data_IF_329725056805
#
_entry.id   IF_329725056805
#
_cell.length_a   1.000
_cell.length_b   1.000
_cell.length_c   1.000
_cell.angle_alpha   90.00
_cell.angle_beta   90.00
_cell.angle_gamma   90.00
#
_symmetry.space_group_name_H-M   'P 1'
#
loop_
_entity.id
_entity.type
_entity.pdbx_description
1 polymer ?
#
# COMPACT_ATOMS: atom_id res chain seq x y z
N UNK A 1 14.49 -24.79 -26.18
CA UNK A 1 15.07 -23.92 -25.62
C UNK A 1 14.28 -23.02 -25.88
N UNK A 2 13.91 -21.95 -24.86
CA UNK A 2 12.94 -20.44 -24.97
C UNK A 2 14.11 -19.71 -26.19
N UNK A 3 13.71 -18.88 -26.99
CA UNK A 3 14.12 -17.59 -27.73
C UNK A 3 14.36 -16.71 -27.01
N UNK A 4 15.35 -15.99 -27.54
CA UNK A 4 15.84 -14.65 -26.70
C UNK A 4 14.63 -13.49 -26.08
N UNK A 5 13.82 -13.81 -27.00
CA UNK A 5 12.08 -12.99 -27.42
C UNK A 5 11.53 -13.07 -26.35
N UNK A 6 11.12 -14.39 -25.87
CA UNK A 6 10.54 -15.39 -25.12
C UNK A 6 10.78 -14.78 -23.78
N UNK A 7 12.59 -15.32 -23.37
CA UNK A 7 12.62 -14.73 -22.08
C UNK A 7 12.68 -13.48 -21.92
N UNK A 8 13.17 -12.32 -22.67
CA UNK A 8 12.48 -10.66 -22.63
C UNK A 8 10.63 -10.57 -21.82
N UNK A 9 9.92 -11.38 -23.14
CA UNK A 9 8.89 -11.12 -22.37
C UNK A 9 8.22 -11.81 -20.59
N UNK A 10 8.88 -13.25 -20.67
CA UNK A 10 8.72 -13.47 -19.40
C UNK A 10 9.31 -12.43 -18.06
N UNK A 11 10.53 -11.94 -18.28
CA UNK A 11 11.31 -11.34 -17.61
C UNK A 11 10.15 -9.97 -17.31
N UNK A 12 10.16 -8.99 -18.43
CA UNK A 12 8.64 -8.54 -18.32
C UNK A 12 7.62 -8.61 -17.76
N UNK A 13 6.67 -9.81 -18.03
CA UNK A 13 5.86 -10.36 -17.04
C UNK A 13 6.14 -10.01 -15.66
N UNK A 14 7.30 -10.98 -15.42
CA UNK A 14 7.51 -11.38 -13.46
C UNK A 14 8.23 -9.91 -13.17
N UNK A 15 8.41 -9.00 -13.90
CA UNK A 15 9.24 -7.58 -13.46
C UNK A 15 7.44 -6.49 -13.12
N UNK A 16 6.67 -6.67 -13.79
CA UNK A 16 5.00 -6.15 -13.72
C UNK A 16 4.23 -7.20 -12.18
N UNK A 17 4.60 -8.67 -12.74
CA UNK A 17 3.98 -9.23 -11.42
C UNK A 17 4.88 -9.10 -9.85
N UNK A 18 6.28 -8.77 -9.85
CA UNK A 18 7.29 -8.71 -9.09
C UNK A 18 6.90 -6.85 -8.14
N UNK A 19 6.92 -6.41 -9.07
CA UNK A 19 7.40 -5.02 -8.86
C UNK A 19 6.21 -4.20 -7.56
N UNK A 20 5.13 -4.34 -7.42
CA UNK A 20 4.38 -4.23 -6.38
C UNK A 20 4.76 -4.50 -5.02
N UNK A 21 5.36 -5.83 -5.23
CA UNK A 21 5.60 -6.72 -3.73
C UNK A 21 7.23 -6.22 -3.60
N UNK A 22 7.84 -6.14 -4.64
CA UNK A 22 9.22 -5.96 -3.97
C UNK A 22 9.46 -4.14 -3.67
N UNK A 23 8.46 -3.42 -4.07
CA UNK A 23 8.50 -2.23 -3.82
C UNK A 23 7.89 -1.84 -2.77
N UNK A 24 6.35 -2.58 -1.99
CA UNK A 24 5.86 -2.36 -0.94
C UNK A 24 6.71 -2.99 -0.15
N UNK A 25 7.38 -4.53 0.15
CA UNK A 25 8.16 -4.87 0.90
C UNK A 25 9.38 -3.84 1.14
N UNK A 26 10.31 -3.20 0.04
CA UNK A 26 11.04 -2.36 0.22
C UNK A 26 11.01 -0.55 1.30
N UNK A 27 9.32 -0.50 1.00
CA UNK A 27 8.76 0.46 2.06
C UNK A 27 8.44 -0.21 3.61
N UNK A 28 8.22 -1.08 3.86
CA UNK A 28 8.00 -1.71 5.32
C UNK A 28 9.31 -1.66 5.86
N UNK A 29 10.29 -2.47 5.03
CA UNK A 29 11.89 -2.01 5.39
C UNK A 29 12.72 -0.91 6.04
N UNK A 30 12.29 0.16 5.31
CA UNK A 30 12.15 1.15 5.41
C UNK A 30 11.12 2.03 6.75
N UNK A 31 10.52 1.99 6.98
CA UNK A 31 10.11 1.97 8.51
C UNK A 31 10.69 1.37 10.04
N UNK A 32 11.34 0.49 9.72
CA UNK A 32 12.34 -0.87 10.53
C UNK A 32 13.66 -0.17 10.22
N UNK A 33 14.36 0.26 9.40
CA UNK A 33 15.63 0.82 9.16
C UNK A 33 15.91 2.41 9.46
N UNK A 34 14.89 3.64 8.71
CA UNK A 34 15.31 5.08 8.56
C UNK A 34 14.02 5.46 8.82
N UNK A 35 12.86 5.29 9.12
CA UNK A 35 11.61 5.92 8.79
C UNK A 35 11.26 6.32 7.36
N UNK A 36 9.65 6.83 7.54
CA UNK A 36 9.06 7.42 6.07
C UNK A 36 8.17 8.32 6.69
N UNK A 37 8.58 9.74 5.53
CA UNK A 37 7.67 10.76 5.74
C UNK A 37 7.91 11.58 7.21
N UNK A 38 6.84 11.60 8.10
CA UNK A 38 6.89 12.55 9.41
C UNK A 38 7.44 11.54 10.39
N UNK A 39 7.59 10.19 9.87
CA UNK A 39 7.63 9.28 11.00
C UNK A 39 8.51 8.60 11.62
N UNK A 40 9.20 8.23 12.52
CA UNK A 40 10.80 7.91 13.11
C UNK A 40 10.53 6.20 12.61
N UNK A 41 12.08 5.99 12.45
CA UNK A 41 12.31 4.10 12.62
C UNK A 41 11.91 3.48 13.81
N UNK A 42 11.47 2.25 13.56
CA UNK A 42 10.15 1.83 14.84
C UNK A 42 10.52 0.03 14.34
N UNK A 43 11.03 -0.56 15.63
CA UNK A 43 11.00 -2.00 15.46
C UNK A 43 9.76 -2.52 15.08
N UNK A 44 10.03 -3.81 14.14
CA UNK A 44 8.58 -4.41 13.65
C UNK A 44 7.51 -4.72 15.24
N UNK A 45 6.28 -4.55 15.02
CA UNK A 45 5.55 -4.94 15.55
C UNK A 45 5.27 -3.57 16.41
N UNK A 46 5.30 -2.52 16.47
CA UNK A 46 5.30 -1.42 16.87
C UNK A 46 5.33 -0.58 16.56
N UNK A 47 4.58 0.79 16.67
CA UNK A 47 3.56 1.99 15.99
C UNK A 47 4.44 2.69 16.08
N UNK A 48 4.16 3.48 14.81
CA UNK A 48 5.41 5.12 14.70
C UNK A 48 4.29 5.41 14.08
N UNK A 49 4.41 6.56 14.95
CA UNK A 49 3.40 8.45 14.83
C UNK A 49 3.72 9.37 14.18
N UNK A 50 3.04 9.57 13.31
CA UNK A 50 3.10 11.15 12.90
C UNK A 50 2.86 12.26 13.60
N UNK A 51 3.19 13.51 14.26
CA UNK A 51 3.20 14.19 15.17
C UNK A 51 2.43 15.27 14.44
N UNK A 52 1.76 15.71 12.79
CA UNK A 52 1.13 16.79 12.38
C UNK A 52 0.56 16.36 11.46
N UNK A 53 -0.34 16.92 10.53
CA UNK A 53 -0.50 16.83 9.18
C UNK A 53 0.94 16.98 8.32
N UNK A 54 0.65 15.95 7.39
CA UNK A 54 1.88 15.63 6.32
C UNK A 54 1.73 17.70 5.38
N UNK A 55 3.35 17.37 5.19
CA UNK A 55 3.67 18.95 4.54
C UNK A 55 4.16 18.05 3.49
N UNK A 56 4.93 19.59 1.99
CA UNK A 56 5.40 18.99 1.10
C UNK A 56 6.81 18.87 1.48
N UNK A 57 7.25 18.94 2.41
CA UNK A 57 8.90 17.94 3.28
C UNK A 57 8.23 16.95 3.17
N UNK A 58 7.46 16.42 3.45
CA UNK A 58 7.19 14.94 3.69
C UNK A 58 6.71 14.06 2.15
N UNK A 59 8.46 13.89 1.74
CA UNK A 59 8.49 12.95 0.31
C UNK A 59 7.75 11.66 0.45
N UNK A 60 6.46 11.62 0.24
CA UNK A 60 6.38 10.29 -0.04
C UNK A 60 4.67 10.71 -0.89
N UNK A 61 4.26 9.71 -1.92
CA UNK A 61 3.59 9.56 -3.21
C UNK A 61 2.06 9.87 -2.43
N UNK A 62 1.01 11.12 -3.07
CA UNK A 62 -0.10 11.07 -2.77
C UNK A 62 -0.50 11.32 -1.09
N UNK A 63 0.12 11.18 -0.44
CA UNK A 63 0.01 11.60 1.09
C UNK A 63 -1.02 12.63 1.20
N UNK A 64 -2.08 12.06 1.81
CA UNK A 64 -3.22 12.86 2.31
C UNK A 64 -2.68 13.81 3.97
N UNK A 65 -3.78 15.03 3.93
CA UNK A 65 -3.71 15.89 4.79
C UNK A 65 -4.44 16.10 5.47
N UNK A 66 -5.10 14.97 5.58
CA UNK A 66 -7.25 15.43 6.69
C UNK A 66 -6.59 14.69 7.51
N UNK A 67 -5.74 13.68 8.06
CA UNK A 67 -5.43 12.17 8.86
C UNK A 67 -4.32 12.24 9.47
N UNK A 68 -3.79 12.12 10.49
CA UNK A 68 -2.55 11.77 11.04
C UNK A 68 -2.33 10.12 11.30
N UNK A 69 -1.44 10.32 10.74
CA UNK A 69 -1.05 8.44 10.43
C UNK A 69 -0.72 7.92 11.51
N UNK A 70 -0.58 6.65 11.84
CA UNK A 70 0.15 5.63 12.67
C UNK A 70 0.15 4.51 12.10
N UNK A 71 1.67 3.94 11.56
CA UNK A 71 1.76 3.20 10.85
C UNK A 71 2.84 2.51 11.69
N UNK A 72 2.46 0.70 11.70
CA UNK A 72 2.97 -0.43 12.14
C UNK A 72 3.84 -1.69 11.39
N UNK A 73 4.80 -1.60 11.17
CA UNK A 73 5.26 -2.66 10.21
C UNK A 73 5.13 -3.74 11.11
N UNK A 74 4.84 -5.21 10.59
CA UNK A 74 4.04 -6.67 11.35
C UNK A 74 5.27 -7.18 10.80
N UNK A 75 5.50 -8.49 12.02
CA UNK A 75 6.09 -9.73 11.34
C UNK A 75 5.42 -10.37 12.70
N UNK A 76 5.25 -11.42 12.15
CA UNK A 76 4.40 -12.35 13.01
C UNK A 76 4.93 -13.72 13.05
N UNK A 77 6.15 -13.49 12.11
CA UNK A 77 7.02 -14.93 11.82
C UNK A 77 7.32 -15.67 13.70
N UNK A 78 7.85 -14.99 14.92
CA UNK A 78 7.99 -15.39 16.06
C UNK A 78 6.28 -15.90 16.82
N UNK A 79 5.24 -15.46 16.14
CA UNK A 79 3.84 -16.14 16.83
C UNK A 79 3.10 -15.10 16.89
N UNK A 80 1.29 -15.20 17.34
CA UNK A 80 0.68 -14.15 17.08
C UNK A 80 1.19 -13.11 18.05
N UNK A 81 0.20 -11.84 17.70
CA UNK A 81 0.14 -10.61 18.24
C UNK A 81 -0.90 -9.88 18.59
N UNK A 82 -1.06 -9.29 20.20
CA UNK A 82 -2.59 -8.88 19.75
C UNK A 82 -2.24 -6.70 19.95
N UNK A 83 -2.88 -6.80 18.88
CA UNK A 83 -3.61 -5.38 18.26
C UNK A 83 -4.47 -4.63 19.57
N UNK A 84 -4.30 -3.70 20.01
CA UNK A 84 -5.30 -3.24 21.11
C UNK A 84 -5.67 -1.71 20.41
N UNK A 85 -6.47 -1.66 20.28
CA UNK A 85 -7.35 -0.25 19.68
C UNK A 85 -8.24 0.71 20.70
N UNK A 86 -8.04 1.97 21.05
CA UNK A 86 -8.80 2.69 22.25
C UNK A 86 -10.18 3.10 21.33
N UNK A 87 -11.11 3.26 22.43
CA UNK A 87 -12.50 3.76 21.75
C UNK A 87 -12.11 5.40 21.61
N UNK A 88 -12.85 5.70 20.08
CA UNK A 88 -12.01 7.01 19.26
C UNK A 88 -13.04 7.61 19.75
N UNK A 89 -14.51 7.52 20.10
CA UNK A 89 -15.77 8.11 20.32
C UNK A 89 -16.25 8.79 19.47
N UNK A 90 -16.29 8.17 18.74
CA UNK A 90 -16.73 8.43 17.04
C UNK A 90 -16.10 8.57 16.08
N UNK A 91 -14.81 9.52 16.38
CA UNK A 91 -13.63 9.68 15.28
C UNK A 91 -13.76 9.03 14.75
N UNK A 92 -13.68 9.51 13.38
CA UNK A 92 -13.07 8.83 11.97
C UNK A 92 -11.73 8.39 12.38
N UNK A 93 -11.51 6.50 12.18
CA UNK A 93 -10.01 6.02 12.23
C UNK A 93 -10.45 4.74 10.89
N UNK A 94 -9.19 4.53 10.33
CA UNK A 94 -8.99 3.50 9.78
C UNK A 94 -7.50 2.91 9.73
N UNK A 95 -7.39 1.19 10.50
CA UNK A 95 -5.82 0.56 10.47
C UNK A 95 -6.31 -0.56 9.13
N UNK A 96 -5.56 -0.11 7.90
CA UNK A 96 -5.45 -0.75 6.60
C UNK A 96 -4.55 -1.97 6.92
N UNK A 97 -4.82 -3.05 6.42
CA UNK A 97 -3.78 -3.81 6.96
C UNK A 97 -3.43 -4.65 5.28
N UNK A 98 -2.22 -4.87 4.96
CA UNK A 98 -1.51 -4.82 4.19
C UNK A 98 -0.66 -5.92 4.26
N UNK A 99 -0.57 -6.83 3.11
CA UNK A 99 0.34 -8.07 3.08
C UNK A 99 1.53 -7.58 2.27
N UNK A 100 2.75 -8.32 2.32
CA UNK A 100 3.74 -8.60 1.46
C UNK A 100 3.84 -8.04 -0.01
N UNK A 101 2.29 -8.85 -0.34
CA UNK A 101 2.14 -8.60 -1.86
C UNK A 101 1.51 -7.49 -2.18
N UNK A 102 0.99 -6.86 -1.35
CA UNK A 102 0.58 -5.30 -1.18
C UNK A 102 -0.73 -5.63 -1.36
N UNK A 103 -1.56 -6.67 -1.08
CA UNK A 103 -3.37 -6.68 -0.73
C UNK A 103 -3.71 -6.25 0.34
N UNK A 104 -4.75 -5.03 0.49
CA UNK A 104 -5.44 -4.78 1.65
C UNK A 104 -6.26 -5.95 1.94
N UNK A 105 -6.31 -7.01 3.04
CA UNK A 105 -6.55 -7.92 3.22
C UNK A 105 -7.36 -7.81 4.98
N UNK A 106 -7.65 -6.76 5.54
CA UNK A 106 -8.15 -6.36 6.82
C UNK A 106 -8.50 -4.67 6.95
N UNK A 107 -9.20 -4.58 7.43
CA UNK A 107 -9.47 -3.61 8.33
C UNK A 107 -10.27 -3.29 9.24
N UNK A 108 -9.49 -2.48 10.25
CA UNK A 108 -10.50 -2.09 11.64
C UNK A 108 -10.35 -0.61 11.98
N UNK A 109 -11.68 -0.25 12.13
CA UNK A 109 -11.79 1.27 12.11
C UNK A 109 -13.26 1.72 12.08
N UNK A 110 -13.73 2.94 11.99
CA UNK A 110 -15.07 3.28 12.35
C UNK A 110 -15.92 2.62 10.93
N UNK A 111 -16.05 2.50 9.70
CA UNK A 111 -16.95 1.77 8.78
C UNK A 111 -16.75 0.16 9.29
N UNK A 112 -15.48 -1.03 9.41
CA UNK A 112 -15.53 -2.07 9.80
C UNK A 112 -15.51 -2.63 11.14
N UNK A 113 -15.32 -2.09 12.20
CA UNK A 113 -15.43 -2.26 13.52
C UNK A 113 -15.75 -1.50 14.43
N UNK A 114 -16.56 -0.50 13.43
CA UNK A 114 -17.26 0.81 14.69
C UNK A 114 -15.83 1.29 15.79
N UNK A 115 -16.07 2.28 16.95
CA UNK A 115 -15.29 3.11 17.34
C UNK A 115 -14.74 3.10 18.45
N UNK A 116 -15.47 1.68 18.91
CA UNK A 116 -15.11 1.22 20.46
C UNK A 116 -13.92 0.28 20.58
N UNK A 117 -13.53 0.41 22.40
CA UNK A 117 -12.29 -0.30 22.15
C UNK A 117 -12.33 -1.48 21.82
N UNK A 118 -11.10 -2.35 21.46
CA UNK A 118 -11.45 -3.77 21.28
C UNK A 118 -9.67 -4.23 21.12
N UNK A 119 -9.35 -5.54 20.92
CA UNK A 119 -8.78 -6.03 21.02
C UNK A 119 -8.55 -7.35 19.48
N UNK A 120 -8.08 -7.51 19.10
CA UNK A 120 -7.18 -8.19 17.62
C UNK A 120 -5.97 -9.33 18.09
N UNK A 121 -6.53 -10.20 17.67
CA UNK A 121 -5.50 -10.88 17.40
C UNK A 121 -4.59 -11.74 15.81
N UNK A 122 -3.29 -11.17 15.98
CA UNK A 122 -3.11 -11.02 14.36
C UNK A 122 -1.80 -12.41 14.18
N UNK A 123 -2.56 -13.76 13.93
CA UNK A 123 -2.38 -14.50 13.70
C UNK A 123 -1.15 -14.91 12.38
N UNK A 124 0.40 -15.69 12.57
CA UNK A 124 0.57 -15.99 11.25
C UNK A 124 0.19 -17.04 10.11
N UNK A 125 0.52 -16.98 8.56
CA UNK A 125 -0.09 -18.01 7.91
C UNK A 125 -0.01 -19.40 8.77
N UNK A 126 -1.31 -20.21 8.34
CA UNK A 126 -1.57 -21.92 8.93
C UNK A 126 -1.38 -21.85 10.73
N UNK A 127 -1.33 -20.55 11.45
CA UNK A 127 -1.68 -20.89 12.61
C UNK A 127 -2.78 -21.28 13.17
N UNK A 128 -3.41 -22.41 14.46
CA UNK A 128 -3.78 -22.81 14.39
C UNK A 128 -4.44 -23.57 15.95
N UNK A 129 -3.40 -22.39 16.60
CA UNK A 129 -3.68 -22.35 18.51
C UNK A 129 -5.08 -21.38 18.24
N UNK A 130 -5.46 -21.76 19.79
CA UNK A 130 -6.87 -21.14 20.54
C UNK A 130 -6.84 -19.35 20.46
N UNK A 131 -8.19 -18.81 19.83
CA UNK A 131 -8.23 -17.26 20.03
C UNK A 131 -9.09 -16.91 21.25
N UNK A 132 -8.97 -16.36 22.00
CA UNK A 132 -9.12 -15.68 23.48
C UNK A 132 -10.52 -15.14 23.14
N UNK A 133 -11.44 -15.17 23.69
CA UNK A 133 -12.51 -15.03 23.54
C UNK A 133 -13.57 -13.53 23.16
N UNK A 134 -12.46 -12.71 24.02
CA UNK A 134 -12.17 -11.01 24.20
C UNK A 134 -11.56 -10.63 22.90
N UNK A 135 -10.95 -11.95 22.00
CA UNK A 135 -10.62 -11.21 20.61
C UNK A 135 -10.74 -11.27 19.56
N UNK A 136 -11.02 -10.70 18.20
CA UNK A 136 -11.09 -11.44 16.69
C UNK A 136 -9.59 -11.33 16.60
N UNK A 137 -9.84 -12.75 15.42
CA UNK A 137 -8.97 -13.05 14.81
C UNK A 137 -8.58 -12.46 13.93
N UNK A 138 -7.02 -11.67 13.22
CA UNK A 138 -6.91 -11.73 11.68
C UNK A 138 -6.13 -12.19 11.64
N UNK A 139 -5.90 -13.22 10.18
CA UNK A 139 -5.05 -14.02 9.99
C UNK A 139 -4.11 -13.45 8.71
N UNK A 140 -2.91 -13.32 9.28
CA UNK A 140 -1.99 -12.82 8.20
C UNK A 140 -1.56 -13.87 7.26
N UNK A 141 -1.90 -13.42 5.76
CA UNK A 141 -1.44 -14.12 4.37
C UNK A 141 -0.04 -14.25 4.05
N UNK A 142 0.73 -13.35 5.33
CA UNK A 142 2.42 -13.36 4.69
C UNK A 142 2.87 -13.15 6.11
N UNK A 143 4.06 -13.39 6.75
CA UNK A 143 4.62 -13.43 7.82
C UNK A 143 5.18 -12.30 8.55
N UNK A 144 5.34 -11.22 6.89
CA UNK A 144 5.50 -9.36 6.99
C UNK A 144 4.30 -9.39 6.80
N UNK A 145 3.61 -7.84 7.26
CA UNK A 145 2.86 -7.06 6.53
C UNK A 145 2.98 -5.44 7.30
N UNK A 146 2.11 -4.57 6.62
CA UNK A 146 1.78 -3.11 7.38
C UNK A 146 0.45 -3.21 7.91
N UNK A 147 0.74 -2.54 8.94
CA UNK A 147 -0.90 -1.81 9.21
C UNK A 147 -0.85 0.05 9.17
N UNK A 148 -1.35 0.35 8.31
CA UNK A 148 -1.54 1.59 7.86
C UNK A 148 -2.84 2.55 8.24
N UNK A 149 -2.32 3.53 9.75
CA UNK A 149 -3.58 4.14 10.42
C UNK A 149 -3.47 5.48 9.84
N UNK A 150 -4.91 5.58 9.76
CA UNK A 150 -5.31 6.93 10.01
C UNK A 150 -5.88 7.46 10.74
N UNK A 151 -6.13 8.26 11.75
CA UNK A 151 -7.02 9.14 12.55
C UNK A 151 -7.32 10.37 11.82
N UNK A 152 -8.83 10.70 11.14
CA UNK A 152 -9.36 12.12 11.55
C UNK A 152 -8.49 12.71 12.34
N UNK A 153 -7.79 14.33 11.98
CA UNK A 153 -7.95 15.28 12.25
C UNK A 153 -8.27 16.59 11.99
N UNK A 154 -8.75 17.49 12.87
CA UNK A 154 -9.32 18.72 12.59
C UNK A 154 -8.78 19.80 12.84
N UNK A 155 -7.24 19.89 12.51
CA UNK A 155 -6.25 21.36 12.24
C UNK A 155 -5.22 20.55 13.57
N UNK A 156 -4.47 21.81 13.87
CA UNK A 156 -3.46 22.08 14.81
C UNK A 156 -4.28 21.45 15.93
N UNK A 157 -5.03 22.30 16.54
CA UNK A 157 -6.33 22.49 17.65
C UNK A 157 -6.36 21.07 18.30
N UNK A 158 -6.67 20.21 17.28
CA UNK A 158 -7.08 18.61 17.64
C UNK A 158 -5.79 17.63 18.03
N UNK A 159 -4.77 17.95 17.56
CA UNK A 159 -3.41 17.38 17.92
C UNK A 159 -3.57 16.59 19.07
N UNK A 160 -3.68 17.76 20.05
CA UNK A 160 -3.69 17.00 21.13
C UNK A 160 -4.25 15.47 21.31
N UNK A 161 -5.69 15.81 21.12
CA UNK A 161 -6.60 14.63 21.05
C UNK A 161 -5.79 13.20 20.42
N UNK A 162 -5.68 13.81 19.18
CA UNK A 162 -5.04 12.39 18.53
C UNK A 162 -3.82 12.09 19.04
N UNK A 163 -3.03 12.62 19.76
CA UNK A 163 -1.74 11.73 20.19
C UNK A 163 -2.07 11.15 21.36
N UNK A 164 -3.13 11.78 21.89
CA UNK A 164 -3.63 10.71 22.89
C UNK A 164 -4.48 8.87 22.76
N UNK A 165 -4.97 8.93 21.83
CA UNK A 165 -5.59 8.27 20.53
C UNK A 165 -4.27 7.88 20.48
N UNK A 166 -3.23 8.13 19.54
CA UNK A 166 -2.13 7.26 19.10
C UNK A 166 -1.31 6.75 20.21
N UNK A 167 -1.02 6.91 21.07
CA UNK A 167 -0.47 6.67 22.28
C UNK A 167 -1.05 5.22 23.00
N UNK A 168 -2.22 4.88 22.47
CA UNK A 168 -3.03 4.24 23.27
C UNK A 168 -3.10 2.77 22.09
N UNK A 169 -2.98 3.01 20.55
CA UNK A 169 -3.02 1.99 20.01
C UNK A 169 -1.51 1.31 20.50
N UNK A 170 -1.69 -0.19 20.67
CA UNK A 170 -0.77 -1.11 21.10
C UNK A 170 -0.49 -2.25 20.52
N UNK A 171 0.60 -3.01 19.97
CA UNK A 171 0.95 -4.22 19.81
C UNK A 171 1.36 -4.71 20.48
N UNK A 172 1.49 -6.05 21.29
CA UNK A 172 2.19 -6.85 22.44
C UNK A 172 2.02 -8.37 21.50
N UNK A 173 2.98 -8.90 22.05
CA UNK A 173 2.81 -10.87 21.77
C UNK A 173 2.26 -11.23 22.22
N UNK A 174 1.36 -12.13 21.93
CA UNK A 174 0.38 -13.38 22.70
C UNK A 174 0.94 -13.64 23.90
N UNK A 175 2.65 -14.45 23.14
CA UNK A 175 3.68 -15.07 24.27
C UNK A 175 5.07 -14.31 24.09
N UNK A 176 5.35 -14.31 25.21
CA UNK A 176 7.10 -13.83 25.19
C UNK A 176 7.71 -15.03 24.81
N UNK A 177 9.05 -14.25 23.86
CA UNK A 177 10.46 -15.07 24.02
C UNK A 177 11.09 -15.23 23.21
N UNK A 178 10.74 -15.17 21.50
CA UNK A 178 10.97 -15.40 19.97
C UNK A 178 11.36 -13.98 19.40
N UNK A 179 12.59 -13.87 19.28
CA UNK A 179 12.73 -12.39 18.04
C UNK A 179 12.21 -12.75 16.87
N UNK A 180 11.41 -11.95 15.56
CA UNK A 180 11.02 -11.74 14.59
C UNK A 180 12.09 -12.61 13.72
N UNK A 181 11.68 -13.00 12.43
CA UNK A 181 13.04 -13.51 11.24
C UNK A 181 13.00 -12.40 10.53
N UNK A 182 11.94 -11.35 10.39
CA UNK A 182 12.63 -10.22 9.16
C UNK A 182 12.67 -10.51 8.16
N UNK A 183 13.22 -9.65 7.30
CA UNK A 183 13.25 -9.90 5.81
C UNK A 183 14.69 -10.66 5.26
N UNK A 184 14.00 -12.00 4.40
CA UNK A 184 15.52 -12.92 4.18
C UNK A 184 16.60 -11.88 3.49
N UNK A 185 17.92 -12.06 3.58
CA UNK A 185 18.98 -11.70 2.99
C UNK A 185 18.79 -11.77 1.20
N UNK A 186 19.33 -11.40 0.68
CA UNK A 186 19.71 -11.21 -0.34
C UNK A 186 21.14 -10.71 -1.09
N UNK A 187 21.55 -11.52 -2.34
CA UNK A 187 22.57 -10.66 -2.94
C UNK A 187 22.64 -9.29 -3.42
N UNK A 188 22.55 -8.23 -2.93
CA UNK A 188 22.68 -6.66 -2.91
C UNK A 188 23.61 -6.09 -3.75
N UNK A 189 24.53 -6.97 -4.14
CA UNK A 189 26.05 -6.82 -5.12
C UNK A 189 25.59 -6.49 -6.71
N UNK A 190 24.58 -7.06 -6.78
CA UNK A 190 24.26 -7.90 -8.12
C UNK A 190 24.05 -5.79 -8.68
N UNK A 191 24.10 -5.81 -9.78
CA UNK A 191 23.59 -4.76 -10.71
C UNK A 191 21.60 -4.44 -10.39
N UNK A 192 21.07 -3.14 -10.88
CA UNK A 192 19.96 -3.33 -10.04
C UNK A 192 19.07 -3.89 -10.96
N UNK A 193 18.86 -3.93 -12.06
CA UNK A 193 18.29 -4.99 -12.55
C UNK A 193 17.85 -6.52 -12.15
N UNK A 194 19.41 -6.92 -12.04
CA UNK A 194 19.40 -7.97 -11.77
C UNK A 194 19.09 -8.84 -9.99
N UNK A 195 19.82 -7.68 -9.23
CA UNK A 195 19.49 -7.25 -7.79
C UNK A 195 17.84 -7.48 -7.48
N UNK A 196 16.93 -6.84 -8.31
CA UNK A 196 15.55 -6.64 -8.43
C UNK A 196 14.95 -8.55 -8.59
N UNK A 197 15.35 -9.34 -9.58
CA UNK A 197 15.07 -10.38 -9.94
C UNK A 197 15.88 -11.22 -8.63
N UNK A 198 16.82 -11.52 -8.40
CA UNK A 198 17.28 -12.03 -7.04
C UNK A 198 16.24 -11.78 -5.65
N UNK A 199 15.94 -10.34 -5.22
CA UNK A 199 15.06 -10.13 -4.04
C UNK A 199 13.66 -11.03 -4.46
N UNK A 200 13.60 -10.43 -5.75
CA UNK A 200 11.91 -11.33 -6.10
C UNK A 200 12.40 -13.15 -5.86
N UNK A 201 13.16 -13.15 -6.35
CA UNK A 201 12.89 -15.04 -6.23
C UNK A 201 13.46 -15.19 -4.98
N UNK A 202 14.20 -14.56 -4.01
CA UNK A 202 14.49 -15.11 -2.43
C UNK A 202 12.91 -14.73 -1.63
N UNK A 203 12.35 -13.50 -2.11
CA UNK A 203 10.91 -12.81 -1.32
C UNK A 203 9.91 -14.21 -1.89
N UNK A 204 9.74 -14.42 -3.17
CA UNK A 204 8.49 -15.26 -3.31
C UNK A 204 8.79 -16.58 -2.38
N UNK A 205 10.04 -17.36 -2.26
CA UNK A 205 10.35 -18.28 -1.43
C UNK A 205 10.03 -18.26 -0.04
N UNK A 206 9.90 -16.69 0.42
CA UNK A 206 9.73 -16.72 2.14
C UNK A 206 7.98 -16.29 2.11
N UNK A 207 7.48 -15.66 1.19
CA UNK A 207 6.27 -15.04 1.22
C UNK A 207 5.55 -15.73 0.57
N UNK A 208 4.93 -17.07 0.47
CA UNK A 208 3.91 -17.18 -0.69
C UNK A 208 2.67 -16.46 -1.35
N UNK A 209 2.54 -16.38 -2.40
CA UNK A 209 1.34 -15.90 -2.94
C UNK A 209 0.25 -16.65 -2.88
N UNK A 210 -1.10 -15.89 -2.97
CA UNK A 210 -2.43 -16.53 -2.91
C UNK A 210 -2.51 -17.92 -4.09
N UNK A 211 -3.08 -18.98 -3.10
CA UNK A 211 -2.96 -20.08 -4.22
C UNK A 211 -3.17 -19.87 -6.02
N UNK A 212 -4.20 -19.15 -6.11
CA UNK A 212 -4.60 -19.26 -7.40
C UNK A 212 -3.23 -18.56 -8.85
N UNK A 213 -2.26 -17.93 -7.70
CA UNK A 213 -1.19 -17.04 -8.24
C UNK A 213 0.19 -18.27 -8.77
N UNK A 214 0.11 -19.51 -8.08
CA UNK A 214 1.04 -19.98 -7.45
C UNK A 214 1.43 -20.26 -9.85
N UNK A 215 1.02 -20.91 -10.32
CA UNK A 215 0.81 -21.19 -11.33
C UNK A 215 1.74 -19.92 -12.46
N UNK A 216 1.17 -18.98 -11.98
CA UNK A 216 2.08 -17.54 -12.19
C UNK A 216 3.13 -17.61 -12.23
N UNK A 217 3.49 -18.29 -11.02
CA UNK A 217 5.25 -17.82 -10.50
C UNK A 217 6.12 -18.80 -11.14
N UNK A 218 5.24 -20.10 -11.26
CA UNK A 218 6.15 -21.24 -12.37
C UNK A 218 6.18 -21.01 -13.63
N UNK A 219 5.35 -20.10 -13.88
CA UNK A 219 5.52 -19.49 -15.71
C UNK A 219 7.07 -18.81 -15.74
N UNK A 220 7.30 -18.72 -14.44
CA UNK A 220 8.79 -18.09 -14.54
C UNK A 220 9.99 -18.79 -14.56
N UNK A 221 9.80 -20.16 -13.84
CA UNK A 221 10.88 -20.71 -13.89
C UNK A 221 12.12 -20.81 -15.14
N UNK A 222 11.74 -20.74 -16.50
CA UNK A 222 12.74 -20.13 -17.53
C UNK A 222 13.80 -19.12 -17.23
N UNK A 223 13.22 -18.02 -16.45
CA UNK A 223 14.37 -16.75 -15.96
C UNK A 223 14.61 -17.34 -14.75
N UNK A 224 15.17 -18.34 -14.34
CA UNK A 224 15.09 -18.84 -13.00
C UNK A 224 14.53 -18.29 -11.62
N UNK A 225 13.86 -17.67 -11.53
CA UNK A 225 13.08 -17.08 -10.51
C UNK A 225 12.86 -17.84 -9.39
N UNK A 226 12.69 -19.49 -10.10
CA UNK A 226 12.02 -20.30 -9.00
C UNK A 226 13.37 -22.12 -8.62
N UNK A 227 14.36 -21.17 -8.79
CA UNK A 227 15.48 -21.82 -8.28
C UNK A 227 15.89 -21.32 -6.94
N UNK A 228 16.13 -22.41 -6.00
CA UNK A 228 16.32 -22.62 -4.76
C UNK A 228 17.83 -22.39 -4.42
N UNK A 229 18.62 -22.21 -3.66
CA UNK A 229 20.00 -22.06 -3.13
C UNK A 229 20.80 -20.67 -3.79
N UNK A 230 21.83 -21.45 -4.25
CA UNK A 230 22.59 -20.63 -5.44
C UNK A 230 22.13 -19.53 -6.27
N UNK A 231 22.25 -18.64 -6.24
CA UNK A 231 21.40 -17.24 -7.08
C UNK A 231 21.79 -17.46 -8.51
N UNK A 232 20.72 -18.11 -9.58
CA UNK A 232 20.95 -17.76 -11.05
C UNK A 232 21.97 -16.66 -11.50
N UNK A 233 21.62 -15.75 -11.17
CA UNK A 233 21.88 -14.13 -11.23
C UNK A 233 23.28 -13.86 -10.79
N UNK A 234 24.31 -14.59 -10.09
CA UNK A 234 25.19 -14.02 -9.54
C UNK A 234 26.62 -14.58 -10.65
N UNK A 235 26.08 -15.12 -11.54
CA UNK A 235 26.70 -15.84 -13.11
C UNK A 235 26.08 -16.49 -14.23
N UNK A 236 25.10 -15.16 -14.72
CA UNK A 236 24.01 -15.95 -15.52
C UNK A 236 24.95 -15.96 -16.74
N UNK A 237 24.13 -16.19 -17.86
CA UNK A 237 24.22 -16.23 -18.88
C UNK A 237 24.18 -15.31 -20.12
N UNK A 238 25.09 -14.68 -20.88
CA UNK A 238 24.66 -13.42 -21.10
C UNK A 238 23.66 -13.16 -22.32
N UNK A 239 22.57 -14.64 -22.25
CA UNK A 239 21.32 -14.54 -23.34
C UNK A 239 20.05 -14.11 -21.83
N UNK A 240 20.45 -14.53 -20.48
CA UNK A 240 19.42 -14.49 -19.75
C UNK A 240 19.87 -12.85 -19.12
N UNK A 241 21.08 -12.96 -18.86
CA UNK A 241 21.29 -11.25 -18.46
C UNK A 241 20.77 -9.76 -18.96
N UNK A 242 21.27 -10.19 -20.23
CA UNK A 242 20.54 -9.28 -21.33
C UNK A 242 18.81 -9.32 -20.98
N UNK A 243 18.33 -10.46 -20.50
CA UNK A 243 16.74 -10.28 -21.13
C UNK A 243 15.75 -9.67 -19.99
N UNK A 244 16.64 -10.00 -18.89
CA UNK A 244 16.90 -9.79 -17.43
C UNK A 244 16.22 -8.27 -17.13
N UNK A 245 17.67 -7.69 -18.05
CA UNK A 245 18.24 -6.14 -18.03
C UNK A 245 16.98 -5.28 -19.09
N UNK A 246 16.49 -5.77 -20.10
CA UNK A 246 15.50 -5.44 -21.10
C UNK A 246 14.07 -5.75 -20.78
N UNK A 247 14.01 -6.74 -19.94
CA UNK A 247 12.71 -7.27 -19.12
C UNK A 247 12.38 -6.36 -18.48
N UNK A 248 13.29 -5.81 -17.37
CA UNK A 248 12.50 -5.03 -16.50
C UNK A 248 12.50 -3.03 -16.87
N UNK A 249 13.42 -3.24 -17.98
CA UNK A 249 13.07 -1.84 -18.55
C UNK A 249 11.71 -1.91 -19.21
N UNK A 250 11.35 -2.86 -20.01
CA UNK A 250 10.14 -2.98 -20.47
C UNK A 250 9.00 -3.10 -19.49
N UNK A 251 8.84 -3.54 -18.52
CA UNK A 251 8.05 -3.85 -17.60
C UNK A 251 7.84 -2.81 -17.03
N UNK A 252 8.85 -1.43 -16.32
CA UNK A 252 8.62 -0.08 -16.19
C UNK A 252 7.88 0.95 -16.91
N UNK A 253 8.03 0.36 -18.05
CA UNK A 253 8.04 1.21 -18.87
C UNK A 253 6.23 1.22 -19.34
N UNK A 254 6.19 -0.17 -19.11
CA UNK A 254 4.46 -0.83 -19.58
C UNK A 254 3.68 -0.16 -18.07
N UNK A 255 4.20 -0.61 -16.80
CA UNK A 255 3.47 0.02 -15.47
C UNK A 255 3.31 1.53 -15.57
N UNK A 256 4.12 2.30 -16.39
CA UNK A 256 4.74 3.95 -16.27
C UNK A 256 3.59 4.47 -17.49
N UNK A 257 3.37 2.85 -18.74
CA UNK A 257 2.12 3.67 -19.41
C UNK A 257 0.61 3.28 -19.01
N UNK A 258 0.35 2.41 -18.22
CA UNK A 258 -0.62 2.23 -17.47
C UNK A 258 -1.52 3.25 -16.58
N UNK A 259 -0.31 4.29 -16.17
CA UNK A 259 -0.53 5.37 -15.13
C UNK A 259 -1.40 6.13 -15.41
N UNK A 260 -1.60 5.97 -16.67
CA UNK A 260 -2.38 7.38 -17.52
C UNK A 260 -3.65 6.97 -18.40
N UNK A 261 -3.93 5.35 -18.44
CA UNK A 261 -4.78 4.78 -19.31
C UNK A 261 -6.32 4.40 -17.78
N UNK A 262 -6.82 5.60 -17.54
CA UNK A 262 -7.57 5.29 -16.22
C UNK A 262 -8.82 5.42 -17.24
N UNK A 263 -9.58 4.88 -17.18
CA UNK A 263 -11.66 5.13 -17.60
C UNK A 263 -12.03 6.39 -17.00
N UNK A 264 -12.41 7.72 -17.90
CA UNK A 264 -12.65 8.83 -17.17
C UNK A 264 -13.90 9.38 -17.45
N UNK A 265 -14.39 10.05 -16.84
CA UNK A 265 -16.21 10.70 -16.45
C UNK A 265 -15.71 12.34 -16.23
N UNK A 266 -16.33 13.00 -17.01
CA UNK A 266 -15.96 14.24 -16.74
C UNK A 266 -14.82 15.05 -16.45
N UNK A 267 -13.78 14.39 -16.93
CA UNK A 267 -12.18 14.92 -17.31
C UNK A 267 -11.39 14.18 -15.66
N UNK A 268 -12.18 13.28 -15.34
CA UNK A 268 -11.53 12.53 -13.20
C UNK A 268 -11.48 11.11 -13.90
N UNK A 269 -10.61 10.65 -13.71
CA UNK A 269 -10.03 9.55 -13.75
C UNK A 269 -10.97 8.84 -12.29
N UNK A 270 -11.73 7.53 -13.54
CA UNK A 270 -12.72 6.83 -12.35
C UNK A 270 -11.18 5.56 -11.36
N UNK A 271 -11.26 5.80 -10.27
CA UNK A 271 -10.27 5.31 -9.72
C UNK A 271 -10.66 4.24 -7.99
N UNK A 272 -12.09 3.92 -8.42
CA UNK A 272 -12.53 3.21 -7.14
C UNK A 272 -12.16 1.97 -7.55
N UNK A 273 -11.49 1.09 -8.21
CA UNK A 273 -11.50 0.05 -8.37
C UNK A 273 -10.24 -0.20 -8.23
N UNK A 274 -8.94 0.57 -7.98
CA UNK A 274 -7.71 1.00 -8.39
C UNK A 274 -7.20 -0.08 -7.02
N UNK A 275 -7.51 -0.35 -6.00
CA UNK A 275 -6.94 -1.60 -5.07
C UNK A 275 -7.65 -3.08 -5.18
N UNK A 276 -8.75 -3.08 -6.05
CA UNK A 276 -9.60 -4.62 -5.72
C UNK A 276 -8.66 -5.83 -6.85
N UNK A 277 -7.70 -5.18 -6.79
CA UNK A 277 -6.64 -6.66 -6.87
C UNK A 277 -6.35 -7.50 -5.87
N UNK A 278 -6.92 -7.44 -4.84
CA UNK A 278 -6.80 -8.95 -3.88
C UNK A 278 -6.90 -10.39 -4.73
N UNK A 279 -6.29 -10.88 -4.42
CA UNK A 279 -6.30 -12.90 -4.72
C UNK A 279 -7.41 -13.11 -4.19
N UNK A 280 -6.74 -13.94 -2.73
CA UNK A 280 -8.15 -14.87 -2.00
C UNK A 280 -7.98 -14.22 -0.60
N UNK A 281 -7.57 -13.16 0.29
CA UNK A 281 -7.01 -12.88 1.34
C UNK A 281 -8.33 -11.90 2.06
N UNK A 282 -9.43 -12.27 2.29
CA UNK A 282 -10.56 -11.18 2.82
C UNK A 282 -10.60 -11.55 4.26
N UNK A 283 -10.45 -11.02 5.02
CA UNK A 283 -10.78 -10.68 6.85
C UNK A 283 -11.40 -9.66 6.61
N UNK A 284 -11.51 -9.53 8.07
CA UNK A 284 -12.67 -8.68 8.67
C UNK A 284 -12.53 -7.17 8.50
N UNK A 285 -13.84 -6.47 7.78
CA UNK A 285 -13.59 -5.65 7.48
C UNK A 285 -13.58 -5.50 5.50
N UNK A 286 -13.05 -6.59 5.40
CA UNK A 286 -13.38 -6.38 4.05
C UNK A 286 -14.21 -6.66 3.05
N UNK A 287 -14.69 -6.50 1.62
CA UNK A 287 -15.81 -7.34 1.23
C UNK A 287 -15.44 -7.86 0.13
N UNK A 288 -15.92 -9.48 0.07
CA UNK A 288 -15.64 -10.33 -0.62
C UNK A 288 -16.60 -10.57 -1.67
N UNK A 289 -17.02 -9.77 -2.95
CA UNK A 289 -18.29 -9.32 -3.85
C UNK A 289 -17.33 -9.22 -5.67
N UNK A 290 -17.68 -9.57 -6.04
CA UNK A 290 -17.23 -9.56 -7.64
C UNK A 290 -17.52 -8.15 -7.91
N UNK A 291 -17.98 -7.25 -7.41
CA UNK A 291 -18.13 -5.59 -7.51
C UNK A 291 -16.55 -5.20 -7.38
N UNK A 292 -15.68 -5.60 -5.98
CA UNK A 292 -14.71 -5.47 -5.37
C UNK A 292 -13.43 -6.28 -5.92
N UNK A 293 -13.66 -6.85 -6.75
CA UNK A 293 -12.49 -7.79 -6.67
C UNK A 293 -12.11 -7.79 -8.86
N UNK A 294 -11.01 -7.75 -8.89
CA UNK A 294 -10.57 -7.57 -10.65
C UNK A 294 -10.33 -8.72 -11.35
N UNK A 295 -11.65 -9.78 -11.66
CA UNK A 295 -11.50 -11.19 -12.16
C UNK A 295 -10.42 -11.06 -12.90
N UNK A 296 -10.20 -10.36 -13.76
CA UNK A 296 -9.22 -10.98 -14.88
C UNK A 296 -7.53 -10.70 -13.91
N UNK A 297 -6.94 -11.64 -14.13
CA UNK A 297 -5.32 -11.52 -13.04
C UNK A 297 -4.46 -10.96 -14.10
N UNK A 298 -4.81 -10.91 -15.03
CA UNK A 298 -3.50 -10.36 -16.01
C UNK A 298 -3.59 -8.86 -16.12
N UNK A 299 -4.63 -7.83 -15.87
CA UNK A 299 -5.58 -6.73 -15.20
C UNK A 299 -4.95 -6.59 -14.12
N UNK A 300 -5.42 -7.73 -13.08
CA UNK A 300 -4.77 -7.10 -11.76
C UNK A 300 -3.61 -7.18 -11.37
N UNK A 301 -2.80 -8.19 -11.85
CA UNK A 301 -1.27 -7.50 -12.02
C UNK A 301 -0.43 -6.74 -12.56
N UNK A 302 -1.31 -6.06 -13.69
CA UNK A 302 -0.95 -4.60 -13.70
C UNK A 302 -1.48 -3.22 -13.36
N UNK A 303 -2.49 -3.48 -12.60
CA UNK A 303 -3.19 -2.58 -11.66
C UNK A 303 -2.78 -2.52 -10.48
N UNK A 304 -2.64 -3.86 -9.76
CA UNK A 304 -1.53 -3.57 -8.78
C UNK A 304 0.09 -2.84 -8.55
N UNK A 305 0.48 -2.74 -9.81
CA UNK A 305 1.73 -2.36 -10.61
C UNK A 305 1.45 -0.56 -10.46
N UNK A 306 0.38 -0.48 -10.99
CA UNK A 306 -0.17 1.13 -11.18
C UNK A 306 -0.38 1.60 -9.82
N UNK A 307 -1.02 0.70 -8.91
CA UNK A 307 -1.32 1.43 -7.77
C UNK A 307 -0.17 1.72 -6.56
N UNK A 308 1.27 0.69 -6.95
CA UNK A 308 2.08 0.88 -6.09
C UNK A 308 2.95 1.97 -5.73
N UNK A 309 2.92 2.16 -7.46
CA UNK A 309 3.88 3.13 -8.45
C UNK A 309 3.05 4.99 -8.09
N UNK A 310 1.90 4.76 -7.75
CA UNK A 310 1.14 6.12 -8.14
C UNK A 310 0.08 6.05 -6.58
N UNK A 311 -0.18 5.15 -5.80
CA UNK A 311 -1.15 5.40 -4.84
C UNK A 311 -0.71 4.35 -3.70
N UNK A 312 0.74 3.83 -3.11
CA UNK A 312 1.19 3.10 -2.40
C UNK A 312 0.07 2.92 -1.49
N UNK A 313 -0.36 1.54 -0.37
CA UNK A 313 -1.20 2.00 0.34
C UNK A 313 -2.76 2.50 0.31
N UNK A 314 -3.17 2.96 -0.80
CA UNK A 314 -4.32 3.03 -0.62
C UNK A 314 -5.84 1.89 -0.07
N UNK A 315 -6.73 2.52 -0.29
CA UNK A 315 -8.08 2.21 0.69
C UNK A 315 -8.64 1.49 -0.77
N UNK A 316 -9.84 0.67 -0.59
CA UNK A 316 -10.31 0.06 -0.88
C UNK A 316 -11.69 0.98 -1.39
N UNK A 317 -12.32 1.18 -2.50
CA UNK A 317 -13.41 2.31 -3.18
C UNK A 317 -14.21 2.06 -1.87
N UNK A 318 -14.73 0.94 -1.20
CA UNK A 318 -15.73 1.29 -0.01
C UNK A 318 -15.39 1.65 1.47
N UNK A 319 -14.18 1.95 1.58
CA UNK A 319 -13.58 2.63 2.87
C UNK A 319 -12.89 4.10 2.43
N UNK A 320 -12.21 4.47 1.35
CA UNK A 320 -12.20 5.50 0.94
C UNK A 320 -11.93 5.74 -0.42
N UNK A 321 -12.49 6.58 -1.60
CA UNK A 321 -12.45 6.46 -3.06
C UNK A 321 -11.54 7.90 -3.22
N UNK A 322 -10.50 7.64 -4.07
CA UNK A 322 -9.66 8.57 -4.91
C UNK A 322 -10.06 9.13 -6.29
N UNK A 323 -10.66 10.00 -6.34
CA UNK A 323 -10.65 10.88 -8.13
C UNK A 323 -9.40 11.35 -8.27
N UNK A 324 -9.30 11.58 -9.14
CA UNK A 324 -7.65 11.99 -10.04
C UNK A 324 -7.97 12.83 -11.29
N UNK A 325 -7.47 14.17 -11.66
CA UNK A 325 -7.52 14.90 -12.49
C UNK A 325 -6.55 15.64 -12.57
N UNK A 326 -5.72 15.73 -14.21
CA UNK A 326 -4.89 16.43 -14.85
C UNK A 326 -4.80 17.33 -15.90
N UNK A 327 -6.15 17.35 -16.16
CA UNK A 327 -6.29 18.35 -17.25
C UNK A 327 -7.78 19.04 -16.61
N UNK A 328 -7.62 20.38 -17.51
CA UNK A 328 -8.62 21.01 -17.36
C UNK A 328 -10.17 20.45 -18.24
N UNK A 329 -11.41 21.22 -18.79
CA UNK A 329 -12.60 20.85 -19.26
C UNK A 329 -12.10 21.25 -21.04
N UNK A 330 -10.88 21.85 -21.23
CA UNK A 330 -10.31 22.10 -22.29
C UNK A 330 -9.59 20.97 -22.75
N UNK A 331 -8.79 19.72 -21.79
CA UNK A 331 -7.75 18.70 -22.00
C UNK A 331 -6.16 19.65 -22.13
N UNK A 332 -6.44 20.84 -21.58
CA UNK A 332 -4.86 21.50 -21.39
C UNK A 332 -4.80 20.58 -19.83
N UNK A 333 -3.20 21.34 -19.76
CA UNK A 333 -2.43 20.13 -18.26
C UNK A 333 -2.72 21.23 -17.36
N UNK A 334 -3.43 20.82 -15.95
CA UNK A 334 -3.25 21.85 -14.79
C UNK A 334 -2.37 22.28 -14.63
N UNK A 335 -1.58 23.44 -14.47
CA UNK A 335 -1.29 24.29 -14.26
C UNK A 335 -1.23 25.65 -13.25
N UNK A 336 0.13 25.49 -12.24
CA UNK A 336 -0.44 26.42 -10.86
C UNK A 336 -0.30 28.19 -11.42
N UNK A 337 -0.27 28.24 -12.70
CA UNK A 337 -0.03 29.68 -12.84
C UNK A 337 -1.69 30.40 -13.38
N UNK A 338 -2.91 29.27 -13.60
CA UNK A 338 -3.82 29.29 -14.14
C UNK A 338 -4.72 29.73 -12.61
N UNK A 339 -6.01 29.82 -12.97
CA UNK A 339 -6.97 30.27 -12.32
C UNK A 339 -7.95 29.22 -12.40
N UNK A 340 -8.34 27.93 -11.72
CA UNK A 340 -9.35 27.12 -11.92
C UNK A 340 -10.33 27.24 -10.90
N UNK A 341 -11.87 26.83 -11.01
CA UNK A 341 -12.82 26.67 -10.80
C UNK A 341 -13.59 25.18 -10.87
N UNK A 342 -13.84 24.80 -9.54
CA UNK A 342 -14.11 23.16 -9.60
C UNK A 342 -15.93 23.27 -8.95
N UNK A 343 -16.79 23.00 -9.64
CA UNK A 343 -17.99 22.77 -9.25
C UNK A 343 -18.49 21.69 -8.34
N UNK A 344 -18.89 21.14 -7.67
CA UNK A 344 -19.46 20.10 -6.83
C UNK A 344 -21.00 20.04 -6.70
N UNK A 345 -21.75 19.43 -7.80
CA UNK A 345 -22.99 19.15 -7.98
C UNK A 345 -23.50 17.81 -8.10
N UNK A 346 -24.02 16.84 -7.37
CA UNK A 346 -23.97 17.16 -6.02
C UNK A 346 -22.75 17.16 -5.14
N UNK A 347 -22.68 17.19 -3.65
CA UNK A 347 -21.56 17.20 -3.04
C UNK A 347 -21.15 15.68 -2.95
N UNK A 348 -19.99 15.34 -3.05
CA UNK A 348 -19.52 13.90 -2.67
C UNK A 348 -20.67 13.00 -1.32
N UNK A 349 -21.03 12.10 -1.97
CA UNK A 349 -22.03 11.46 -0.92
C UNK A 349 -21.13 10.47 -0.32
N UNK A 350 -20.58 11.31 1.31
CA UNK A 350 -19.74 10.21 1.93
C UNK A 350 -20.56 10.22 3.52
N UNK A 351 -19.47 9.13 3.95
CA UNK A 351 -20.52 8.91 5.52
C UNK A 351 -19.44 9.63 6.50
N UNK A 352 -18.44 10.01 5.95
CA UNK A 352 -17.04 10.46 6.36
C UNK A 352 -17.03 12.00 6.34
N UNK A 353 -16.14 12.34 5.65
CA UNK A 353 -15.48 13.74 5.07
C UNK A 353 -15.16 13.12 3.61
N UNK A 354 -14.78 14.70 3.06
CA UNK A 354 -14.26 14.86 1.60
C UNK A 354 -13.46 15.69 1.63
N UNK A 355 -12.46 15.67 0.73
CA UNK A 355 -11.53 16.63 0.32
C UNK A 355 -10.75 16.50 -1.41
N UNK A 356 -9.88 17.65 -1.33
CA UNK A 356 -9.83 18.33 -2.71
C UNK A 356 -8.38 18.66 -2.57
N UNK A 357 -7.05 17.77 -2.56
CA UNK A 357 -5.72 17.83 -2.51
C UNK A 357 -5.06 18.16 -3.86
N UNK A 358 -4.27 18.91 -4.07
CA UNK A 358 -3.38 19.32 -4.99
C UNK A 358 -1.60 18.95 -4.87
N UNK A 359 -1.45 17.85 -5.98
CA UNK A 359 -0.15 17.56 -5.51
C UNK A 359 0.70 17.88 -7.29
N UNK A 360 1.83 17.74 -6.90
CA UNK A 360 3.20 18.53 -7.97
C UNK A 360 3.19 17.16 -8.75
N UNK A 361 3.57 17.48 -10.32
CA UNK A 361 4.06 16.22 -10.75
C UNK A 361 5.38 15.95 -11.00
N UNK A 362 6.07 14.57 -11.57
CA UNK A 362 5.75 13.83 -11.45
C UNK A 362 5.75 12.65 -10.51
N UNK A 363 6.15 13.09 -8.83
CA UNK A 363 6.56 12.41 -7.82
C UNK A 363 4.81 12.31 -7.24
N UNK A 364 3.96 13.25 -7.12
CA UNK A 364 2.60 13.54 -6.51
C UNK A 364 2.70 13.97 -5.35
N UNK A 365 3.90 14.98 -5.09
CA UNK A 365 4.33 14.97 -3.57
C UNK A 365 3.25 16.73 -3.42
N UNK A 366 3.04 16.95 -2.28
CA UNK A 366 2.12 18.13 -1.83
C UNK A 366 2.30 19.42 -2.42
N UNK A 367 1.64 20.44 -3.04
CA UNK A 367 2.15 21.48 -3.49
C UNK A 367 2.74 22.47 -2.45
N UNK A 368 4.02 22.87 -2.44
CA UNK A 368 4.14 23.97 -1.44
C UNK A 368 3.88 25.82 -1.52
N UNK A 369 3.16 25.94 -1.16
CA UNK A 369 2.85 27.57 -1.50
C UNK A 369 2.20 28.48 -0.03
N UNK A 370 2.15 29.58 -0.25
CA UNK A 370 2.57 30.50 0.65
C UNK A 370 1.83 30.51 1.76
N UNK A 371 0.34 29.65 1.73
CA UNK A 371 -0.56 29.56 2.74
C UNK A 371 -0.53 28.81 3.68
N UNK A 372 0.34 27.81 3.36
CA UNK A 372 0.29 26.22 3.78
C UNK A 372 -0.86 25.30 3.89
N UNK A 373 -2.16 25.69 2.71
CA UNK A 373 -2.98 24.81 2.25
C UNK A 373 -2.73 23.63 1.48
N UNK A 374 -2.76 22.71 1.64
CA UNK A 374 -2.88 21.64 1.03
C UNK A 374 -3.76 21.09 0.49
N UNK A 375 -5.31 20.94 1.35
CA UNK A 375 -6.19 20.60 0.76
C UNK A 375 -7.45 21.56 1.07
N UNK A 376 -8.64 20.85 0.81
CA UNK A 376 -9.40 21.84 1.38
C UNK A 376 -10.83 20.83 0.87
N UNK A 377 -11.94 20.80 1.92
CA UNK A 377 -12.75 20.03 2.31
C UNK A 377 -13.89 20.34 2.97
N UNK A 378 -15.08 19.56 3.14
CA UNK A 378 -16.34 20.24 4.39
C UNK A 378 -15.57 20.16 5.65
N UNK A 379 -14.35 19.63 6.20
CA UNK A 379 -14.20 20.13 7.44
C UNK A 379 -13.00 21.27 7.18
N UNK A 380 -12.97 22.05 6.43
CA UNK A 380 -12.06 23.03 6.23
C UNK A 380 -12.79 24.32 6.81
N UNK A 381 -12.24 25.12 7.89
CA UNK A 381 -12.54 25.89 8.52
C UNK A 381 -13.11 27.15 7.61
N UNK A 382 -14.69 27.60 7.78
CA UNK A 382 -14.60 29.08 7.29
C UNK A 382 -14.95 28.65 5.54
N UNK A 383 -15.14 27.16 4.86
CA UNK A 383 -16.14 26.91 4.19
C UNK A 383 -17.23 27.47 3.54
N UNK A 384 -17.52 28.08 2.82
CA UNK A 384 -19.33 28.31 2.69
C UNK A 384 -19.76 27.61 1.15
N UNK A 385 -21.18 27.69 0.98
CA UNK A 385 -21.61 26.59 0.18
C UNK A 385 -22.80 27.90 -0.70
N UNK A 386 -22.46 27.68 -1.59
CA UNK A 386 -23.56 28.66 -2.38
C UNK A 386 -25.00 28.30 -2.78
#
# INVERSE_FOLDING_TARGET
MATQKNLVDLATKAYIYGFPFIFNTQQIERYVTVGIGGTKQVPFNNFTHASRLAEPSDKFVSVNNDTIYSNAPIDVSAGPVVLSVPDTSGRYYVLQFVDAWSNNFAYVGKRATGTSAGKFLLTPPNWNGDVPADMIEIKFPTNIGIIIGRLACDGEADLPTVRELQEQLKITPLNEGKEVDGFPEYDRSLGKELAFFEQLRVYMAQFPPAERDLVKQESFAPIGLMEKGVSPYSNPSEELKNALIEGAKAGLANIKKATTNFKSENGWGLTQHLFDYNADFFEIGTKKSLDWVIEDREEAYIIRAVSAITALWGNHGYEAVYLMTWTDTDGNALNGKNKYTLELNPIPPVDSFWSITMYDLPEYFLCENPINRYSIGDRTPGIQYN
#
